data_IF_168764370650
#
_entry.id   IF_168764370650
#
_cell.length_a   1.000
_cell.length_b   1.000
_cell.length_c   1.000
_cell.angle_alpha   90.00
_cell.angle_beta   90.00
_cell.angle_gamma   90.00
#
_symmetry.space_group_name_H-M   'P 1'
#
loop_
_entity.id
_entity.type
_entity.pdbx_description
1 polymer ?
#
# COMPACT_ATOMS: atom_id res chain seq x y z
N UNK A 1 -18.26 -40.86 -29.28
CA UNK A 1 -17.04 -39.41 -29.34
C UNK A 1 -17.62 -38.42 -28.09
N UNK A 2 -17.03 -38.69 -26.99
CA UNK A 2 -17.09 -38.15 -25.64
C UNK A 2 -16.11 -37.15 -25.91
N UNK A 3 -16.22 -35.48 -26.08
CA UNK A 3 -15.35 -34.83 -26.19
C UNK A 3 -14.86 -34.28 -24.48
N UNK A 4 -13.96 -34.43 -23.96
CA UNK A 4 -13.23 -34.18 -22.97
C UNK A 4 -12.92 -32.24 -22.92
N UNK A 5 -13.38 -31.87 -22.39
CA UNK A 5 -13.11 -30.24 -21.94
C UNK A 5 -11.58 -30.43 -21.09
N UNK A 6 -10.83 -30.26 -21.75
CA UNK A 6 -9.22 -29.42 -20.95
C UNK A 6 -9.82 -28.49 -19.83
N UNK A 7 -9.39 -28.80 -18.92
CA UNK A 7 -9.62 -27.16 -17.64
C UNK A 7 -8.38 -27.18 -17.61
N UNK A 8 -7.71 -25.58 -18.35
CA UNK A 8 -6.58 -24.86 -18.25
C UNK A 8 -7.28 -24.60 -16.44
N UNK A 9 -5.34 -24.62 -15.96
CA UNK A 9 -5.13 -24.37 -14.61
C UNK A 9 -4.83 -22.82 -15.28
N UNK A 10 -5.97 -21.91 -14.21
CA UNK A 10 -6.08 -20.57 -14.48
C UNK A 10 -4.96 -20.26 -12.85
N UNK A 11 -4.01 -20.08 -13.32
CA UNK A 11 -2.90 -19.61 -11.88
C UNK A 11 -3.27 -18.70 -11.25
N UNK A 12 -4.39 -19.29 -10.29
CA UNK A 12 -4.57 -17.95 -9.39
C UNK A 12 -2.84 -17.13 -8.90
N UNK A 13 -2.60 -16.48 -9.19
CA UNK A 13 -1.56 -15.48 -8.59
C UNK A 13 -2.27 -15.04 -7.63
N UNK A 14 -1.56 -15.92 -6.37
CA UNK A 14 -1.80 -15.09 -4.92
C UNK A 14 -1.38 -13.50 -4.90
N UNK A 15 -2.31 -12.79 -5.17
CA UNK A 15 -1.85 -11.42 -4.87
C UNK A 15 -1.69 -11.66 -3.31
N UNK A 16 -0.73 -11.52 -2.62
CA UNK A 16 -0.18 -11.19 -1.37
C UNK A 16 -0.49 -9.79 -0.46
N UNK A 17 -2.04 -9.96 -0.79
CA UNK A 17 -2.21 -8.19 0.02
C UNK A 17 -1.18 -8.02 1.34
N UNK A 18 -0.92 -6.97 1.26
CA UNK A 18 0.29 -6.79 2.51
C UNK A 18 -0.86 -5.78 3.71
N UNK A 19 -0.81 -6.02 4.66
CA UNK A 19 -1.04 -4.78 5.68
C UNK A 19 0.49 -3.99 6.29
N UNK A 20 0.49 -2.81 5.55
CA UNK A 20 1.64 -1.63 6.30
C UNK A 20 1.02 -0.72 7.31
N UNK A 21 1.62 -0.60 8.64
CA UNK A 21 1.54 0.25 9.23
C UNK A 21 2.31 1.78 9.14
N UNK A 22 1.65 3.14 8.76
CA UNK A 22 2.58 4.12 8.19
C UNK A 22 2.48 5.25 9.97
N UNK A 23 3.15 5.31 10.45
CA UNK A 23 3.34 6.04 11.38
C UNK A 23 3.97 7.67 11.27
N UNK A 24 3.32 8.66 10.97
CA UNK A 24 3.06 10.01 10.51
C UNK A 24 2.92 11.15 11.42
N UNK A 25 3.90 12.08 10.98
CA UNK A 25 3.88 13.41 11.74
C UNK A 25 3.59 14.77 11.15
N UNK A 26 2.87 15.49 11.60
CA UNK A 26 1.95 16.82 10.94
C UNK A 26 2.93 17.98 11.52
N UNK A 27 3.35 19.02 10.86
CA UNK A 27 4.33 20.07 11.28
C UNK A 27 3.83 20.55 12.95
N UNK A 28 2.62 20.93 12.65
CA UNK A 28 1.82 21.57 13.86
C UNK A 28 0.81 20.80 14.60
N UNK A 29 1.23 19.70 14.93
CA UNK A 29 0.24 18.58 15.25
C UNK A 29 1.68 17.79 16.26
N UNK A 30 1.28 17.59 17.72
CA UNK A 30 2.82 17.22 18.41
C UNK A 30 2.55 15.97 18.80
N UNK A 31 1.24 15.03 18.18
CA UNK A 31 1.21 13.60 18.05
C UNK A 31 1.01 13.24 16.98
N UNK A 32 1.85 11.65 16.78
CA UNK A 32 1.82 11.18 15.43
C UNK A 32 0.52 10.78 15.14
N UNK A 33 0.02 10.04 13.98
CA UNK A 33 -0.74 8.81 14.03
C UNK A 33 -0.42 8.03 12.56
N UNK A 34 -0.82 6.63 13.21
CA UNK A 34 -1.24 5.40 12.51
C UNK A 34 -2.01 5.48 11.40
N UNK A 35 -1.45 5.13 10.41
CA UNK A 35 -2.37 5.17 9.17
C UNK A 35 -2.43 3.30 8.72
N UNK A 36 -2.87 2.34 8.33
CA UNK A 36 -2.85 1.38 8.25
C UNK A 36 -3.17 1.41 6.63
N UNK A 37 -2.41 0.78 5.87
CA UNK A 37 -2.06 0.34 4.75
C UNK A 37 -2.53 -0.83 4.00
N UNK A 38 -3.41 -1.46 3.46
CA UNK A 38 -3.71 -2.59 2.90
C UNK A 38 -3.58 -2.54 1.07
N UNK A 39 -2.95 -3.20 0.78
CA UNK A 39 -1.98 -2.58 -0.87
C UNK A 39 -2.07 -4.36 -1.19
N UNK A 40 -1.85 -4.47 -2.58
CA UNK A 40 -1.39 -5.67 -3.11
C UNK A 40 0.04 -5.13 -3.76
N UNK A 41 1.04 -5.72 -3.16
CA UNK A 41 2.22 -5.36 -3.73
C UNK A 41 2.82 -4.58 -3.49
N UNK A 42 4.19 -3.70 -3.70
CA UNK A 42 5.03 -2.67 -2.98
C UNK A 42 3.77 -1.49 -2.92
N UNK A 43 3.72 -0.95 -1.88
CA UNK A 43 3.62 0.53 -1.64
C UNK A 43 3.36 1.86 -2.67
N UNK A 44 2.94 2.50 -2.63
CA UNK A 44 3.08 3.62 -3.18
C UNK A 44 2.89 4.62 -3.04
N UNK A 45 3.22 6.19 -3.10
CA UNK A 45 3.08 7.17 -2.39
C UNK A 45 1.41 7.75 -2.48
N UNK A 46 0.82 7.01 -3.55
CA UNK A 46 -0.75 7.32 -3.67
C UNK A 46 -1.55 6.75 -3.12
N UNK A 47 -0.94 5.14 -2.43
CA UNK A 47 -1.74 4.56 -1.69
C UNK A 47 -2.07 5.28 -0.02
N UNK A 48 -1.01 5.61 0.03
CA UNK A 48 -1.00 6.30 1.16
C UNK A 48 -2.08 7.97 1.17
N UNK A 49 -1.50 8.59 0.39
CA UNK A 49 -2.58 9.72 -0.07
C UNK A 49 -4.23 9.67 -0.36
N UNK A 50 -4.42 8.22 -0.80
CA UNK A 50 -5.44 7.75 -0.61
C UNK A 50 -5.96 7.76 0.80
N UNK A 51 -5.46 6.88 1.30
CA UNK A 51 -5.37 6.55 3.50
C UNK A 51 -6.08 8.02 4.18
N UNK A 52 -4.86 9.09 3.75
CA UNK A 52 -4.96 9.82 4.30
C UNK A 52 -6.53 10.93 4.49
N UNK A 53 -7.56 10.88 3.87
CA UNK A 53 -8.68 11.19 3.91
C UNK A 53 -8.60 12.75 3.72
N UNK A 54 -7.63 13.37 2.89
CA UNK A 54 -7.59 14.91 3.48
C UNK A 54 -7.01 15.88 2.02
N UNK A 55 -6.93 16.39 1.47
CA UNK A 55 -5.80 17.10 0.39
C UNK A 55 -4.86 17.26 0.41
N UNK A 56 -4.12 16.18 -0.11
CA UNK A 56 -2.48 16.02 0.13
C UNK A 56 -1.83 17.07 -0.70
N UNK A 57 -2.13 18.14 -1.21
CA UNK A 57 -1.52 18.69 -2.70
C UNK A 57 -0.84 19.74 -2.31
N UNK A 58 -1.15 20.35 -0.42
CA UNK A 58 -0.10 21.05 -0.07
C UNK A 58 1.11 20.85 0.78
N UNK A 59 0.88 19.41 0.83
CA UNK A 59 2.34 18.72 1.60
C UNK A 59 3.19 18.28 0.99
N UNK A 60 4.47 18.20 1.48
CA UNK A 60 5.42 17.59 1.25
C UNK A 60 6.01 16.05 1.64
N UNK A 61 6.20 15.29 1.38
CA UNK A 61 6.02 14.09 1.60
C UNK A 61 7.82 13.53 2.20
N UNK A 62 8.53 12.74 3.26
CA UNK A 62 9.12 12.69 3.55
C UNK A 62 9.37 11.54 4.42
N UNK A 63 10.08 10.69 3.80
CA UNK A 63 9.84 9.19 4.98
C UNK A 63 11.06 8.68 5.11
N UNK A 64 11.36 8.53 6.24
CA UNK A 64 12.18 7.96 7.09
C UNK A 64 13.39 6.51 6.57
N UNK A 65 14.26 6.77 5.89
CA UNK A 65 14.92 5.38 5.24
C UNK A 65 16.35 5.59 5.95
N UNK A 66 16.81 3.77 6.01
CA UNK A 66 17.80 3.46 5.98
C UNK A 66 19.01 3.27 5.21
N UNK A 67 19.65 4.15 4.94
CA UNK A 67 20.80 4.17 3.99
C UNK A 67 21.69 3.23 4.29
N UNK A 68 22.20 2.02 3.47
CA UNK A 68 23.12 1.51 3.64
C UNK A 68 24.44 2.31 3.92
N UNK A 69 24.82 2.48 4.77
CA UNK A 69 26.36 3.07 5.09
C UNK A 69 27.51 2.26 4.73
#
# INVERSE_FOLDING_TARGET
MSKMSEVEPTSLSSTTTSEIKIFHYIDHEDLPYLTKLNVTGLPRLKDFKNALGRNCSKYKFFFVTSDPS
#
